data_IF_284519445175
#
_entry.id   IF_284519445175
#
_cell.length_a   1.000
_cell.length_b   1.000
_cell.length_c   1.000
_cell.angle_alpha   90.00
_cell.angle_beta   90.00
_cell.angle_gamma   90.00
#
_symmetry.space_group_name_H-M   'P 1'
#
loop_
_entity.id
_entity.type
_entity.pdbx_description
1 polymer ?
#
# COMPACT_ATOMS: atom_id res chain seq x y z
N UNK A 1 11.10 3.01 -13.82
CA UNK A 1 9.72 2.74 -13.52
C UNK A 1 9.45 1.77 -14.42
N UNK A 2 9.47 2.15 -15.98
CA UNK A 2 8.84 0.82 -16.55
C UNK A 2 9.14 0.04 -16.99
N UNK A 3 10.51 -0.28 -16.95
CA UNK A 3 11.81 -1.42 -17.07
C UNK A 3 11.42 -2.20 -15.52
N UNK A 4 11.08 -1.92 -14.90
CA UNK A 4 10.51 -2.84 -13.64
C UNK A 4 9.43 -2.91 -13.68
N UNK A 5 8.46 -2.27 -14.40
CA UNK A 5 6.77 -2.60 -14.52
C UNK A 5 6.48 -3.37 -15.57
N UNK A 6 7.98 -3.41 -16.87
CA UNK A 6 7.52 -4.78 -17.76
C UNK A 6 7.17 -3.84 -18.80
N UNK A 7 6.79 -2.24 -18.62
CA UNK A 7 5.80 -1.76 -19.46
C UNK A 7 6.86 -0.93 -20.57
N UNK A 8 6.08 -0.46 -21.95
CA UNK A 8 7.13 0.36 -22.99
C UNK A 8 6.84 2.04 -22.30
N UNK A 9 7.26 2.83 -22.52
CA UNK A 9 8.17 4.10 -22.10
C UNK A 9 7.07 4.85 -23.64
N UNK A 10 5.46 5.04 -23.36
CA UNK A 10 5.11 6.02 -24.81
C UNK A 10 5.83 7.09 -25.41
N UNK A 11 5.92 7.79 -24.38
CA UNK A 11 6.41 9.76 -24.62
C UNK A 11 6.05 10.39 -23.54
N UNK A 12 6.21 11.59 -23.60
CA UNK A 12 5.63 12.22 -22.58
C UNK A 12 6.23 13.53 -23.00
N UNK A 13 5.83 14.91 -22.39
CA UNK A 13 6.42 16.17 -22.74
C UNK A 13 6.74 16.57 -21.49
N UNK A 14 7.28 18.09 -21.34
CA UNK A 14 7.35 19.36 -20.03
C UNK A 14 6.42 20.27 -21.42
N UNK A 15 5.17 20.92 -20.39
CA UNK A 15 4.57 21.63 -20.65
C UNK A 15 4.58 22.63 -20.01
N UNK A 16 4.67 24.20 -20.29
CA UNK A 16 4.59 25.26 -19.21
C UNK A 16 3.38 25.49 -19.53
N UNK A 17 2.68 25.13 -17.93
CA UNK A 17 1.23 25.70 -17.61
C UNK A 17 1.14 26.60 -16.77
N UNK A 18 1.22 28.05 -17.36
CA UNK A 18 1.30 29.61 -16.54
C UNK A 18 -0.25 29.52 -15.98
N UNK A 19 -0.40 29.81 -15.35
CA UNK A 19 -2.24 30.02 -14.10
C UNK A 19 -2.44 28.44 -13.72
N UNK A 20 -2.05 27.51 -14.16
CA UNK A 20 -2.52 26.36 -13.57
C UNK A 20 -1.51 25.63 -12.60
N UNK A 21 -0.25 25.30 -12.68
CA UNK A 21 0.87 25.40 -12.12
C UNK A 21 1.72 26.26 -11.31
N UNK A 22 1.76 26.39 -9.64
CA UNK A 22 2.35 27.27 -8.46
C UNK A 22 3.64 27.63 -9.45
N UNK A 23 4.26 28.58 -9.67
CA UNK A 23 5.67 29.21 -10.40
C UNK A 23 6.19 28.59 -9.20
N UNK A 24 7.40 28.01 -9.65
CA UNK A 24 8.16 27.45 -8.68
C UNK A 24 8.05 25.85 -8.54
N UNK A 25 7.20 25.25 -9.24
CA UNK A 25 6.48 23.97 -8.58
C UNK A 25 6.56 23.10 -9.79
N UNK A 26 7.02 21.89 -10.13
CA UNK A 26 6.56 20.90 -10.94
C UNK A 26 5.43 19.74 -10.67
N UNK A 27 4.34 19.62 -11.81
CA UNK A 27 3.24 18.49 -11.51
C UNK A 27 3.79 17.35 -12.39
N UNK A 28 4.13 16.28 -11.58
CA UNK A 28 4.09 15.24 -12.35
C UNK A 28 2.53 14.31 -12.66
N UNK A 29 2.32 13.77 -14.02
CA UNK A 29 0.91 13.07 -14.44
C UNK A 29 1.54 11.99 -15.07
N UNK A 30 0.65 10.97 -15.22
CA UNK A 30 0.84 9.91 -16.39
C UNK A 30 -0.52 8.85 -16.06
N UNK A 31 -0.46 8.28 -17.55
CA UNK A 31 -1.44 7.35 -17.47
C UNK A 31 -0.98 5.80 -18.30
N UNK A 32 -1.53 4.94 -17.80
CA UNK A 32 -1.26 3.82 -18.66
C UNK A 32 -2.20 2.84 -18.85
N UNK A 33 -1.81 1.99 -20.14
CA UNK A 33 -2.54 1.14 -21.01
C UNK A 33 -2.69 -0.32 -21.05
N UNK A 34 -3.14 -1.28 -20.36
CA UNK A 34 -2.41 -2.72 -20.55
C UNK A 34 -3.96 -3.45 -20.84
N UNK A 35 -3.75 -4.82 -21.55
CA UNK A 35 -4.21 -5.66 -21.81
C UNK A 35 -4.64 -6.76 -20.66
N UNK A 36 -5.79 -7.67 -20.71
CA UNK A 36 -6.30 -8.50 -19.85
C UNK A 36 -6.27 -9.29 -20.96
N UNK A 37 -5.19 -10.26 -20.94
CA UNK A 37 -5.47 -11.58 -22.52
C UNK A 37 -6.39 -12.76 -22.00
N UNK A 38 -6.88 -12.76 -20.70
CA UNK A 38 -7.62 -13.83 -20.72
C UNK A 38 -8.71 -13.25 -19.49
N UNK A 39 -10.06 -13.56 -19.91
CA UNK A 39 -11.34 -13.43 -18.78
C UNK A 39 -10.65 -13.91 -17.39
N UNK A 40 -9.88 -15.04 -17.25
CA UNK A 40 -9.40 -15.51 -15.49
C UNK A 40 -8.96 -15.03 -14.79
N UNK A 41 -8.08 -13.68 -15.70
CA UNK A 41 -7.13 -12.94 -15.07
C UNK A 41 -7.67 -11.60 -14.68
N UNK A 42 -8.83 -11.84 -15.12
CA UNK A 42 -9.88 -10.03 -14.51
C UNK A 42 -9.84 -10.38 -12.91
N UNK A 43 -8.93 -9.87 -12.15
CA UNK A 43 -9.05 -9.49 -10.70
C UNK A 43 -10.13 -8.38 -10.28
N UNK A 44 -11.55 -9.08 -9.82
CA UNK A 44 -12.50 -7.58 -9.17
C UNK A 44 -13.36 -8.60 -8.05
N UNK A 45 -13.33 -7.62 -7.24
CA UNK A 45 -13.65 -7.25 -5.80
C UNK A 45 -15.35 -8.64 -5.48
N UNK A 46 -16.21 -8.89 -6.99
CA UNK A 46 -16.65 -9.80 -7.00
C UNK A 46 -16.44 -11.70 -6.74
N UNK A 47 -14.98 -11.21 -6.67
CA UNK A 47 -14.70 -13.06 -6.65
C UNK A 47 -14.09 -13.24 -5.54
N UNK A 48 -14.26 -12.09 -4.67
CA UNK A 48 -14.21 -12.56 -2.70
C UNK A 48 -14.79 -13.58 -2.18
N UNK A 49 -14.29 -14.14 -1.44
CA UNK A 49 -14.79 -15.19 -0.76
C UNK A 49 -14.57 -15.12 0.77
N UNK A 50 -15.48 -15.62 1.54
CA UNK A 50 -15.85 -15.86 3.14
C UNK A 50 -14.12 -16.88 3.40
N UNK A 51 -13.10 -16.87 4.38
CA UNK A 51 -12.12 -17.30 4.22
C UNK A 51 -10.86 -17.43 3.37
N UNK A 52 -11.21 -16.24 2.35
CA UNK A 52 -10.33 -16.31 1.43
C UNK A 52 -8.72 -15.41 2.52
N UNK A 53 -7.65 -15.53 1.96
CA UNK A 53 -6.32 -15.37 3.10
C UNK A 53 -5.92 -13.72 2.61
N UNK A 54 -5.64 -13.14 3.70
CA UNK A 54 -4.70 -11.59 2.81
C UNK A 54 -3.18 -11.70 3.26
N UNK A 55 -2.75 -11.41 2.48
CA UNK A 55 -1.13 -11.62 2.40
C UNK A 55 -1.00 -9.81 2.17
N UNK A 56 -0.18 -9.40 3.12
CA UNK A 56 0.46 -8.57 2.72
C UNK A 56 1.83 -8.65 2.39
N UNK A 57 2.20 -7.34 1.42
CA UNK A 57 3.52 -7.02 0.64
C UNK A 57 4.25 -6.38 1.91
N UNK A 58 5.61 -6.38 2.27
CA UNK A 58 6.13 -5.41 2.93
C UNK A 58 6.19 -3.96 2.31
N UNK A 59 6.04 -3.21 2.84
CA UNK A 59 6.74 -1.61 2.16
C UNK A 59 8.39 -1.39 2.00
N UNK A 60 8.83 -0.23 1.09
CA UNK A 60 10.33 -0.25 1.54
C UNK A 60 9.99 1.49 2.50
N UNK A 61 8.61 2.05 3.15
CA UNK A 61 8.69 3.39 3.73
C UNK A 61 7.14 3.83 3.40
N UNK A 62 7.38 5.28 3.63
CA UNK A 62 6.14 5.74 3.40
C UNK A 62 5.55 6.00 2.20
N UNK A 63 6.11 5.29 1.17
CA UNK A 63 5.46 6.13 -0.38
C UNK A 63 5.39 7.43 -0.36
N UNK A 64 4.14 7.67 -1.53
CA UNK A 64 3.67 9.09 -1.52
C UNK A 64 2.29 9.23 -0.76
N UNK A 65 2.35 9.21 0.34
CA UNK A 65 0.99 8.87 1.21
C UNK A 65 1.13 9.88 2.27
N UNK A 66 0.29 10.92 3.14
CA UNK A 66 0.63 11.15 4.25
C UNK A 66 1.94 12.33 4.41
N UNK A 67 1.75 13.07 2.99
CA UNK A 67 3.43 14.04 3.00
C UNK A 67 3.33 15.60 3.51
N UNK A 68 2.28 15.88 3.63
CA UNK A 68 1.96 17.04 4.47
C UNK A 68 2.07 17.02 5.37
N UNK A 69 1.71 16.24 6.11
CA UNK A 69 1.63 15.33 7.69
C UNK A 69 3.39 15.51 7.94
N UNK A 70 4.63 14.91 7.16
CA UNK A 70 5.53 14.30 7.05
C UNK A 70 6.32 15.81 7.05
N UNK A 71 5.53 16.72 5.88
CA UNK A 71 6.36 18.53 5.57
C UNK A 71 6.36 18.80 7.14
N UNK A 72 5.54 18.93 7.58
CA UNK A 72 4.95 20.03 9.10
C UNK A 72 5.38 19.11 10.12
N UNK A 73 5.61 17.83 10.24
CA UNK A 73 6.95 17.13 11.28
C UNK A 73 8.00 18.03 11.32
N UNK A 74 8.64 18.21 9.78
CA UNK A 74 10.09 18.30 9.35
C UNK A 74 10.27 19.92 9.61
N UNK A 75 9.10 20.60 9.55
CA UNK A 75 9.26 21.74 9.90
C UNK A 75 9.29 22.60 11.57
N UNK A 76 8.80 21.43 12.51
CA UNK A 76 9.09 21.71 13.84
C UNK A 76 10.15 20.82 14.40
N UNK A 77 11.16 20.35 13.54
CA UNK A 77 12.12 19.10 14.21
C UNK A 77 13.51 20.55 13.86
N UNK A 78 14.03 21.02 15.16
CA UNK A 78 15.27 22.05 14.95
C UNK A 78 16.71 21.90 13.57
N UNK A 79 16.71 20.22 13.19
CA UNK A 79 17.48 19.87 11.72
C UNK A 79 16.41 19.51 10.72
N UNK A 80 14.74 19.81 10.78
CA UNK A 80 14.11 19.49 9.39
C UNK A 80 14.28 18.04 9.13
N UNK A 81 14.33 18.02 7.93
CA UNK A 81 14.74 16.85 7.07
C UNK A 81 16.12 16.29 7.51
N UNK A 82 17.42 16.93 7.87
CA UNK A 82 18.46 16.94 8.47
C UNK A 82 18.33 15.91 10.23
N UNK A 83 17.22 15.77 9.99
CA UNK A 83 17.19 14.97 11.65
C UNK A 83 17.51 13.82 11.09
N UNK A 84 18.53 13.02 11.96
CA UNK A 84 18.75 11.56 12.29
C UNK A 84 17.70 10.82 13.23
N UNK A 85 16.66 9.56 12.43
CA UNK A 85 16.19 8.36 13.18
C UNK A 85 17.10 7.34 13.87
N UNK A 86 16.45 7.11 14.80
CA UNK A 86 17.62 5.89 15.86
C UNK A 86 18.06 4.75 15.06
N UNK A 87 17.89 4.94 14.02
CA UNK A 87 18.36 4.39 12.59
C UNK A 87 19.68 4.74 12.37
N UNK A 88 19.79 6.14 12.62
CA UNK A 88 20.59 6.76 11.77
C UNK A 88 20.73 7.07 10.64
N UNK A 89 19.57 6.88 10.05
CA UNK A 89 18.87 7.38 8.38
C UNK A 89 18.36 9.00 8.65
N UNK A 90 18.53 9.83 7.92
CA UNK A 90 18.30 10.88 8.15
C UNK A 90 16.69 11.34 7.22
N UNK A 91 15.81 11.70 8.28
CA UNK A 91 14.24 11.86 8.13
C UNK A 91 13.65 12.20 6.51
N UNK A 92 14.81 12.82 5.77
CA UNK A 92 14.56 13.20 4.88
C UNK A 92 14.74 11.72 3.67
N UNK A 93 15.66 11.15 3.93
CA UNK A 93 16.16 10.14 3.10
C UNK A 93 15.23 8.72 3.39
N UNK A 94 14.78 8.91 4.42
CA UNK A 94 13.60 7.84 5.17
C UNK A 94 12.46 8.23 4.31
N UNK A 95 11.99 9.39 3.90
CA UNK A 95 10.68 9.94 3.14
C UNK A 95 11.05 9.87 1.81
N UNK A 96 11.82 9.43 0.88
CA UNK A 96 12.56 9.71 -0.61
C UNK A 96 12.91 8.11 -1.13
N UNK A 97 12.93 6.82 0.41
CA UNK A 97 13.25 5.37 -0.09
C UNK A 97 11.94 5.06 -1.11
N UNK A 98 12.47 4.50 -2.15
CA UNK A 98 11.70 4.35 -3.75
C UNK A 98 10.57 3.20 -3.07
N UNK A 99 9.08 3.74 -3.88
CA UNK A 99 8.12 2.37 -3.59
C UNK A 99 8.59 1.50 -4.76
N UNK A 100 7.88 0.33 -4.35
CA UNK A 100 7.88 -1.26 -4.87
C UNK A 100 6.73 -1.08 -5.80
N UNK A 101 7.42 -1.52 -7.14
CA UNK A 101 6.92 -1.76 -8.35
C UNK A 101 6.04 -3.48 -8.59
N UNK A 102 5.09 -3.27 -8.20
CA UNK A 102 4.31 -5.13 -8.64
C UNK A 102 3.42 -5.27 -9.83
N UNK A 103 4.02 -5.10 -10.93
CA UNK A 103 3.66 -5.98 -12.09
C UNK A 103 4.16 -6.46 -12.22
N UNK A 104 5.30 -6.55 -12.47
CA UNK A 104 6.14 -8.10 -12.67
C UNK A 104 5.58 -9.14 -11.57
N UNK A 105 5.60 -8.77 -10.50
CA UNK A 105 5.12 -9.79 -9.49
C UNK A 105 3.43 -10.46 -9.79
N UNK A 106 2.94 -9.73 -10.34
CA UNK A 106 1.49 -9.48 -10.34
C UNK A 106 0.93 -10.72 -11.70
N UNK A 107 1.58 -10.39 -12.53
CA UNK A 107 1.74 -11.31 -13.74
C UNK A 107 2.02 -12.26 -12.96
N UNK A 108 3.61 -12.84 -12.70
CA UNK A 108 3.88 -14.05 -12.22
C UNK A 108 3.26 -15.01 -11.72
N UNK A 109 2.73 -14.28 -10.71
CA UNK A 109 1.16 -14.85 -9.72
C UNK A 109 0.18 -15.38 -10.67
N UNK A 110 -0.49 -14.34 -11.65
CA UNK A 110 -1.37 -15.02 -13.00
C UNK A 110 -0.59 -16.01 -13.41
N UNK A 111 0.11 -16.16 -14.13
CA UNK A 111 1.21 -16.79 -15.13
C UNK A 111 1.33 -18.48 -14.11
N UNK A 112 1.25 -18.39 -13.19
CA UNK A 112 1.61 -19.93 -12.34
C UNK A 112 0.16 -20.37 -12.14
N UNK A 113 -0.83 -19.78 -12.66
CA UNK A 113 -2.10 -19.77 -12.32
C UNK A 113 -2.54 -20.01 -10.52
N UNK A 114 -1.95 -18.81 -10.60
CA UNK A 114 -2.65 -18.76 -8.28
C UNK A 114 -3.95 -17.87 -8.95
N UNK A 115 -5.11 -18.19 -8.39
CA UNK A 115 -6.43 -17.37 -8.44
C UNK A 115 -6.29 -16.16 -7.39
N UNK A 116 -6.04 -15.55 -7.99
CA UNK A 116 -6.51 -14.03 -7.01
C UNK A 116 -7.59 -13.76 -7.62
N UNK A 117 -8.03 -13.54 -6.13
CA UNK A 117 -10.23 -13.20 -5.47
C UNK A 117 -10.23 -10.85 -6.03
N UNK A 118 -9.26 -10.63 -5.25
CA UNK A 118 -8.92 -9.23 -5.02
C UNK A 118 -7.19 -8.85 -4.82
N UNK A 119 -7.16 -7.49 -5.25
CA UNK A 119 -6.12 -7.09 -5.13
C UNK A 119 -6.29 -5.31 -4.10
N UNK A 120 -5.08 -5.13 -3.46
CA UNK A 120 -5.67 -3.56 -2.82
C UNK A 120 -4.31 -2.83 -2.78
N UNK A 121 -4.19 -1.63 -3.21
CA UNK A 121 -2.75 -0.94 -2.91
C UNK A 121 -2.98 -0.08 -1.94
N UNK A 122 -2.66 -0.29 -0.82
CA UNK A 122 -2.55 0.50 0.55
C UNK A 122 -2.10 1.70 0.40
N UNK A 123 -2.62 3.07 0.20
CA UNK A 123 -2.29 4.43 0.10
C UNK A 123 -2.63 5.12 0.90
N UNK A 124 -2.97 6.27 0.60
CA UNK A 124 -3.72 7.61 1.03
C UNK A 124 -4.96 6.93 1.91
N UNK A 125 -6.08 6.73 2.94
CA UNK A 125 -6.29 5.96 4.45
C UNK A 125 -6.19 4.49 4.59
N UNK A 126 -4.59 4.07 4.85
CA UNK A 126 -3.97 3.26 5.34
C UNK A 126 -4.54 2.07 4.56
N UNK A 127 -4.46 1.21 5.96
CA UNK A 127 -5.09 -0.12 5.77
C UNK A 127 -6.59 -0.14 5.71
N UNK A 128 -7.63 0.83 5.99
CA UNK A 128 -8.78 0.97 5.33
C UNK A 128 -9.06 0.96 3.80
N UNK A 129 -7.76 0.67 3.28
CA UNK A 129 -8.46 0.55 1.44
C UNK A 129 -8.56 -0.74 1.65
N UNK A 130 -8.20 -1.94 2.17
CA UNK A 130 -8.23 -3.30 1.86
C UNK A 130 -9.98 -3.69 1.54
N UNK A 131 -10.79 -2.47 2.36
CA UNK A 131 -12.11 -2.78 2.44
C UNK A 131 -12.77 -1.97 1.39
N UNK A 132 -12.01 -1.72 0.37
CA UNK A 132 -12.72 -0.87 -0.57
C UNK A 132 -13.83 -1.85 -1.73
N UNK A 133 -13.33 -3.04 -1.70
CA UNK A 133 -14.50 -4.31 -1.99
C UNK A 133 -15.94 -3.61 -1.76
N UNK A 134 -16.97 -4.12 -2.74
CA UNK A 134 -18.53 -3.35 -2.53
C UNK A 134 -19.02 -4.31 -1.05
N UNK A 135 -18.57 -5.52 -1.40
CA UNK A 135 -18.94 -6.83 -0.66
C UNK A 135 -19.03 -6.53 0.74
N UNK A 136 -20.00 -7.14 1.67
CA UNK A 136 -19.91 -6.78 3.11
C UNK A 136 -18.83 -8.23 3.47
N UNK A 137 -17.52 -8.24 3.77
CA UNK A 137 -17.01 -8.38 4.56
C UNK A 137 -15.97 -7.97 5.88
N UNK A 138 -15.68 -8.72 6.67
CA UNK A 138 -15.13 -8.54 7.72
C UNK A 138 -13.46 -8.73 7.69
N UNK A 139 -13.30 -7.73 7.36
CA UNK A 139 -11.18 -8.27 7.18
C UNK A 139 -10.78 -8.27 8.49
N UNK A 140 -10.26 -9.39 8.81
CA UNK A 140 -9.71 -9.78 9.95
C UNK A 140 -7.63 -9.75 9.80
N UNK A 141 -7.06 -8.64 10.24
CA UNK A 141 -5.59 -9.13 10.16
C UNK A 141 -4.93 -9.28 11.66
N UNK A 142 -4.74 -10.71 11.57
CA UNK A 142 -4.15 -11.20 12.88
C UNK A 142 -2.71 -11.10 12.77
N UNK A 143 -2.09 -10.58 12.43
CA UNK A 143 -0.32 -10.42 12.37
C UNK A 143 -0.23 -9.20 10.89
N UNK A 144 0.77 -8.38 11.94
CA UNK A 144 1.65 -7.08 10.73
C UNK A 144 2.89 -7.17 11.19
N UNK A 145 3.41 -6.65 10.15
CA UNK A 145 4.99 -6.75 10.18
C UNK A 145 5.08 -4.94 10.96
N UNK A 146 6.55 -5.21 11.47
CA UNK A 146 7.29 -4.18 12.67
C UNK A 146 7.17 -3.15 11.77
N UNK A 147 6.66 -1.87 11.39
CA UNK A 147 6.85 -0.64 10.82
C UNK A 147 8.34 -0.15 10.70
N UNK A 148 9.11 -0.01 9.65
CA UNK A 148 10.36 1.03 9.73
C UNK A 148 10.22 2.33 10.44
N UNK A 149 11.51 2.51 11.15
CA UNK A 149 11.46 3.78 12.02
C UNK A 149 10.41 4.96 11.89
N UNK A 150 10.76 5.15 10.41
CA UNK A 150 10.25 6.30 9.56
C UNK A 150 9.16 6.58 10.21
N UNK A 151 7.81 5.71 10.34
CA UNK A 151 6.35 5.27 10.80
C UNK A 151 6.59 5.76 12.36
N UNK A 152 7.06 5.39 13.09
CA UNK A 152 7.48 5.47 14.68
C UNK A 152 7.65 7.04 14.81
N UNK A 153 8.60 7.58 14.23
CA UNK A 153 9.21 8.76 14.45
C UNK A 153 8.14 9.80 14.33
N UNK A 154 7.47 9.58 12.78
CA UNK A 154 6.38 10.36 12.57
C UNK A 154 5.44 10.48 13.46
N UNK A 155 4.82 9.25 13.84
CA UNK A 155 4.16 8.93 14.80
C UNK A 155 4.41 9.69 16.46
N UNK A 156 5.37 9.85 16.72
CA UNK A 156 6.05 10.26 17.88
C UNK A 156 5.95 11.34 18.10
N UNK A 157 6.52 12.39 16.66
CA UNK A 157 6.89 13.83 16.38
C UNK A 157 5.39 14.58 16.15
N UNK A 158 4.28 13.69 15.64
CA UNK A 158 2.90 14.24 15.40
C UNK A 158 1.94 14.19 16.73
N UNK A 159 2.31 13.01 17.47
CA UNK A 159 1.46 12.50 18.66
C UNK A 159 0.02 11.68 18.60
N UNK A 160 0.58 10.98 17.40
CA UNK A 160 -0.93 10.66 16.05
C UNK A 160 -0.84 9.19 17.22
N UNK A 161 -1.91 8.55 17.64
CA UNK A 161 -2.36 7.15 18.07
C UNK A 161 -2.05 6.02 16.70
N UNK A 162 -2.35 4.66 16.76
CA UNK A 162 -2.26 3.65 16.52
C UNK A 162 -3.39 3.97 14.80
N UNK A 163 -4.51 4.17 15.69
CA UNK A 163 -5.74 4.25 14.98
C UNK A 163 -5.59 5.01 13.62
N UNK A 164 -4.87 6.48 14.09
CA UNK A 164 -4.34 7.70 13.18
C UNK A 164 -3.11 7.20 11.87
N UNK A 165 -2.88 6.48 12.97
CA UNK A 165 -1.29 6.02 11.75
C UNK A 165 -2.01 4.95 10.91
N UNK A 166 -2.38 3.90 11.19
CA UNK A 166 -2.86 3.00 10.33
C UNK A 166 -3.93 3.44 9.46
N UNK A 167 -4.80 4.01 10.11
CA UNK A 167 -5.77 5.19 9.10
C UNK A 167 -4.69 6.27 7.62
N UNK A 168 -3.77 6.52 8.25
CA UNK A 168 -3.37 7.33 7.40
C UNK A 168 -2.18 6.96 6.31
N UNK A 169 -1.22 5.96 6.78
CA UNK A 169 -0.21 5.24 6.14
C UNK A 169 -0.11 3.87 6.32
N UNK A 170 0.48 3.45 5.40
CA UNK A 170 0.49 1.77 5.10
C UNK A 170 1.28 0.73 6.35
N UNK A 171 1.68 1.62 7.28
CA UNK A 171 2.70 1.15 8.15
C UNK A 171 3.59 -0.39 7.96
N UNK A 172 4.31 -0.14 7.33
CA UNK A 172 5.13 -1.21 6.46
C UNK A 172 4.64 -2.03 5.67
N UNK A 173 2.92 -1.91 5.40
CA UNK A 173 2.55 -3.41 4.26
C UNK A 173 1.91 -2.18 3.30
N UNK A 174 1.91 -1.73 1.77
CA UNK A 174 1.82 -1.59 0.92
C UNK A 174 1.42 -2.33 -0.28
N UNK A 175 1.02 -3.22 -0.26
CA UNK A 175 0.08 -4.20 -0.78
C UNK A 175 -0.99 -5.48 -0.07
N UNK A 176 -1.87 -5.23 -0.97
CA UNK A 176 -2.56 -6.73 -0.12
C UNK A 176 -3.16 -7.60 -1.44
N UNK A 177 -2.82 -8.82 -1.08
CA UNK A 177 -3.28 -9.88 -2.28
C UNK A 177 -4.04 -10.71 -1.52
N UNK A 178 -5.58 -10.97 -1.68
CA UNK A 178 -6.13 -12.00 -1.67
C UNK A 178 -6.60 -13.36 -2.39
N UNK A 179 -6.79 -14.27 -1.57
CA UNK A 179 -6.79 -15.63 -2.78
C UNK A 179 -7.01 -16.49 -1.23
N UNK A 180 -7.37 -18.00 -1.85
CA UNK A 180 -7.73 -19.07 -1.05
C UNK A 180 -6.55 -19.77 -0.68
N UNK A 181 -7.10 -20.31 0.54
CA UNK A 181 -6.27 -21.05 1.79
C UNK A 181 -5.22 -22.10 0.86
N UNK A 182 -5.41 -22.38 -0.25
CA UNK A 182 -4.80 -23.34 -0.74
C UNK A 182 -3.28 -22.88 -1.51
N UNK A 183 -3.22 -21.61 -2.16
CA UNK A 183 -2.64 -20.75 -2.71
C UNK A 183 -1.67 -19.81 -2.36
N UNK A 184 -1.76 -20.22 -1.00
CA UNK A 184 -1.05 -18.90 0.08
C UNK A 184 0.72 -19.13 0.22
N UNK A 185 0.77 -20.64 -0.15
CA UNK A 185 2.37 -21.34 0.53
C UNK A 185 2.60 -20.85 -1.12
N UNK A 186 2.49 -21.10 -2.39
CA UNK A 186 2.76 -20.95 -3.65
C UNK A 186 2.75 -19.59 -3.86
N UNK A 187 2.32 -18.96 -3.56
CA UNK A 187 1.77 -17.66 -3.80
C UNK A 187 3.39 -16.80 -3.14
N UNK A 188 3.48 -17.14 -1.78
CA UNK A 188 4.51 -16.28 -1.27
C UNK A 188 5.81 -17.31 -1.81
N UNK A 189 6.18 -18.02 -2.24
CA UNK A 189 7.67 -18.42 -3.07
C UNK A 189 7.59 -17.49 -4.07
N UNK A 190 6.46 -16.97 -4.96
CA UNK A 190 6.58 -16.24 -5.88
C UNK A 190 7.43 -15.26 -6.00
N UNK A 191 6.63 -14.69 -4.85
CA UNK A 191 6.55 -13.38 -3.66
C UNK A 191 8.18 -13.10 -3.10
N UNK A 192 8.46 -13.95 -2.81
CA UNK A 192 9.69 -14.06 -2.43
C UNK A 192 10.68 -14.51 -3.58
N UNK A 193 10.68 -15.21 -4.31
CA UNK A 193 11.30 -15.05 -5.78
C UNK A 193 11.45 -13.74 -6.67
N UNK A 194 10.32 -13.36 -6.54
CA UNK A 194 10.75 -12.10 -7.06
C UNK A 194 11.15 -10.76 -6.46
N UNK A 195 11.88 -11.65 -5.09
CA UNK A 195 12.51 -10.36 -3.81
C UNK A 195 11.67 -9.90 -2.95
N UNK A 196 10.45 -10.19 -2.89
CA UNK A 196 9.32 -9.36 -1.63
C UNK A 196 9.41 -10.06 -0.59
N UNK A 197 9.34 -9.17 0.30
CA UNK A 197 8.75 -9.68 1.50
C UNK A 197 7.32 -9.84 1.65
N UNK A 198 6.95 -11.07 2.41
CA UNK A 198 4.78 -10.85 2.36
C UNK A 198 4.82 -11.77 3.73
N UNK A 199 3.49 -11.44 3.92
CA UNK A 199 3.06 -11.62 5.39
C UNK A 199 1.73 -12.14 4.98
N UNK A 200 1.22 -13.89 5.46
CA UNK A 200 0.10 -14.17 5.57
C UNK A 200 -0.43 -13.52 6.85
N UNK A 201 -0.92 -12.36 6.94
CA UNK A 201 -1.06 -11.41 7.80
C UNK A 201 -2.70 -11.80 8.60
N UNK A 202 -3.84 -12.57 7.99
CA UNK A 202 -4.91 -12.79 8.53
C UNK A 202 -6.03 -13.44 7.29
N UNK A 203 -7.17 -13.27 7.31
CA UNK A 203 -8.61 -14.15 6.61
C UNK A 203 -9.93 -13.06 6.29
N UNK A 204 -10.24 -12.90 5.35
CA UNK A 204 -12.09 -11.96 5.31
C UNK A 204 -13.12 -13.09 5.87
N UNK A 205 -13.95 -12.77 6.18
CA UNK A 205 -14.84 -13.67 6.78
C UNK A 205 -16.70 -12.47 6.43
N UNK A 206 -17.77 -13.48 6.58
CA UNK A 206 -18.82 -12.15 6.04
C UNK A 206 -19.65 -11.92 7.48
N UNK A 207 -19.68 -10.39 7.71
CA UNK A 207 -20.22 -9.98 8.45
C UNK A 207 -19.98 -8.02 8.32
N UNK A 208 -20.15 -7.26 8.86
CA UNK A 208 -20.10 -5.85 8.50
C UNK A 208 -18.49 -5.27 7.41
N UNK A 209 -18.80 -4.42 6.69
CA UNK A 209 -17.51 -4.39 6.03
C UNK A 209 -16.98 -3.12 6.77
N UNK A 210 -16.24 -3.89 7.28
CA UNK A 210 -15.05 -3.20 7.85
C UNK A 210 -13.70 -4.23 8.17
N UNK A 211 -12.54 -3.45 8.92
CA UNK A 211 -11.45 -3.85 9.13
C UNK A 211 -10.53 -3.98 10.55
N UNK A 212 -10.25 -4.98 11.05
CA UNK A 212 -10.23 -5.33 12.34
C UNK A 212 -8.62 -5.65 12.43
N UNK A 213 -7.46 -4.74 12.86
CA UNK A 213 -6.03 -5.02 13.16
C UNK A 213 -6.31 -5.16 14.59
N UNK A 214 -6.17 -6.60 15.01
CA UNK A 214 -6.01 -7.25 16.34
C UNK A 214 -4.62 -6.86 16.97
N UNK A 215 -3.67 -7.11 16.39
CA UNK A 215 -2.72 -6.63 17.07
C UNK A 215 -2.40 -5.28 17.88
N UNK A 216 -3.18 -4.40 17.62
CA UNK A 216 -3.27 -2.66 17.61
C UNK A 216 -4.80 -2.66 18.13
N UNK A 217 -6.03 -3.58 18.48
CA UNK A 217 -7.14 -3.38 18.88
C UNK A 217 -7.64 -1.97 18.02
N UNK A 218 -7.68 -1.72 17.07
CA UNK A 218 -7.72 -0.29 15.99
C UNK A 218 -8.80 -1.19 14.77
N UNK A 219 -10.00 -0.97 14.94
CA UNK A 219 -11.28 -1.02 14.14
C UNK A 219 -11.49 -0.08 13.15
N UNK A 220 -11.55 -0.03 11.69
CA UNK A 220 -11.89 0.51 10.82
C UNK A 220 -13.19 0.40 10.39
N UNK A 221 -14.20 1.16 10.48
CA UNK A 221 -15.60 1.03 9.85
C UNK A 221 -15.59 1.58 8.17
N UNK A 222 -16.23 0.83 7.51
CA UNK A 222 -16.69 1.67 6.26
C UNK A 222 -17.29 2.64 6.08
N UNK A 223 -17.64 3.19 7.31
CA UNK A 223 -18.59 5.01 6.92
C UNK A 223 -16.55 5.80 7.30
N UNK A 224 -15.42 5.29 7.60
CA UNK A 224 -14.43 5.73 8.02
C UNK A 224 -13.54 6.09 6.31
N UNK A 225 -14.25 4.73 5.36
CA UNK A 225 -13.29 5.07 4.25
C UNK A 225 -14.26 6.12 3.42
N UNK A 226 -14.58 7.52 3.40
CA UNK A 226 -15.04 8.46 2.94
C UNK A 226 -14.30 8.70 1.38
N UNK A 227 -15.01 7.56 0.14
CA UNK A 227 -14.27 7.47 -1.22
C UNK A 227 -15.11 8.42 -1.53
N UNK A 228 -14.16 9.53 -2.15
CA UNK A 228 -15.06 10.94 -2.97
C UNK A 228 -15.07 10.18 -4.57
#
# INVERSE_FOLDING_TARGET
ACNLAEASWGGGETATMKQIVIPGTSELAGSAIGIITSKNNLVISKNLKSNDRIILLKSNGVNANGISLTRAVAKKLPKGYATKLSDGIMYGDALLTKTNIYAKLIQDLLEANINIHYLSNITGHGLRKIMRAKEDFTYMIEKIVEPQEVFNFIQKHAGLSDEEMYGTYNMGMDYAIFLSEKDVKKAQEIITKNGFESLNAGYIKKGERQVVIEPKKVVFKSDTLNLR
#
